data_IF_607852085468
#
_entry.id   IF_607852085468
#
_cell.length_a   1.000
_cell.length_b   1.000
_cell.length_c   1.000
_cell.angle_alpha   90.00
_cell.angle_beta   90.00
_cell.angle_gamma   90.00
#
_symmetry.space_group_name_H-M   'P 1'
#
loop_
_entity.id
_entity.type
_entity.pdbx_description
1 polymer ?
#
# COMPACT_ATOMS: atom_id res chain seq x y z
N UNK A 1 -14.98 33.41 -7.72
CA UNK A 1 -15.90 32.80 -7.84
C UNK A 1 -16.14 32.10 -6.63
N UNK A 2 -17.64 32.73 -6.12
CA UNK A 2 -18.01 32.23 -4.82
C UNK A 2 -18.62 31.13 -4.98
N UNK A 3 -17.75 30.54 -3.76
CA UNK A 3 -18.27 28.86 -3.62
C UNK A 3 -19.53 28.40 -2.90
N UNK A 4 -20.73 30.01 -3.62
CA UNK A 4 -22.25 29.76 -2.30
C UNK A 4 -23.03 29.81 -2.98
N UNK A 5 -23.02 29.02 -4.44
CA UNK A 5 -24.42 28.59 -5.20
C UNK A 5 -24.90 27.55 -5.25
N UNK A 6 -24.40 27.00 -4.64
CA UNK A 6 -25.61 25.17 -4.30
C UNK A 6 -24.83 24.96 -2.74
N UNK A 7 -25.23 25.63 -2.02
CA UNK A 7 -24.22 25.05 -0.79
C UNK A 7 -25.70 24.11 0.07
N UNK A 8 -25.90 22.97 -0.07
CA UNK A 8 -26.00 21.56 0.65
C UNK A 8 -24.42 21.50 1.08
N UNK A 9 -24.03 21.76 2.47
CA UNK A 9 -23.35 21.18 3.39
C UNK A 9 -23.38 19.91 3.83
N UNK A 10 -23.15 18.85 3.18
CA UNK A 10 -23.16 17.59 3.09
C UNK A 10 -23.06 17.32 4.57
N UNK A 11 -21.77 17.83 4.88
CA UNK A 11 -20.98 17.45 6.30
C UNK A 11 -21.64 18.61 7.59
N UNK A 12 -22.65 19.49 7.40
CA UNK A 12 -23.55 20.27 8.06
C UNK A 12 -24.42 19.29 8.99
N UNK A 13 -24.43 19.25 10.50
CA UNK A 13 -25.00 18.64 11.30
C UNK A 13 -26.20 18.32 10.76
N UNK A 14 -27.25 19.33 10.27
CA UNK A 14 -28.92 18.24 10.14
C UNK A 14 -28.72 17.69 8.93
N UNK A 15 -27.67 17.34 7.67
CA UNK A 15 -27.90 16.47 6.54
C UNK A 15 -26.95 15.36 7.58
N UNK A 16 -26.00 15.38 8.06
CA UNK A 16 -24.88 14.13 8.70
C UNK A 16 -26.17 13.47 9.87
N UNK A 17 -27.06 14.29 10.33
CA UNK A 17 -28.09 13.81 11.47
C UNK A 17 -29.43 13.04 10.15
N UNK A 18 -29.79 13.58 9.41
CA UNK A 18 -30.32 12.88 8.26
C UNK A 18 -29.93 12.12 7.62
N UNK A 19 -29.01 11.81 7.02
CA UNK A 19 -28.47 10.61 6.52
C UNK A 19 -28.12 9.48 7.74
N UNK A 20 -28.03 9.74 9.20
CA UNK A 20 -28.04 8.42 9.92
C UNK A 20 -29.77 8.02 9.81
N UNK A 21 -30.43 8.99 9.75
CA UNK A 21 -32.12 8.38 9.86
C UNK A 21 -32.65 8.11 8.91
N UNK A 22 -31.73 8.59 7.37
CA UNK A 22 -32.04 7.61 6.23
C UNK A 22 -31.51 6.31 6.32
N UNK A 23 -30.70 6.44 6.75
CA UNK A 23 -29.37 4.56 7.21
C UNK A 23 -30.99 3.68 7.92
N UNK A 24 -30.97 4.17 8.94
CA UNK A 24 -31.68 3.40 9.80
C UNK A 24 -32.96 3.39 9.77
N UNK A 25 -33.84 4.29 8.73
CA UNK A 25 -35.24 4.14 7.92
C UNK A 25 -35.01 2.61 6.85
N UNK A 26 -34.05 3.00 6.02
CA UNK A 26 -33.82 2.46 4.71
C UNK A 26 -33.60 0.79 5.40
N UNK A 27 -32.73 0.43 6.45
CA UNK A 27 -32.41 -0.77 7.07
C UNK A 27 -33.86 -1.37 7.86
N UNK A 28 -34.19 -0.60 8.20
CA UNK A 28 -35.80 -1.16 8.87
C UNK A 28 -36.60 -1.68 7.65
N UNK A 29 -36.81 -0.73 6.68
CA UNK A 29 -37.92 -1.00 5.47
C UNK A 29 -37.04 -2.52 4.90
N UNK A 30 -35.92 -2.52 4.89
CA UNK A 30 -35.56 -3.83 4.09
C UNK A 30 -35.68 -4.82 4.79
N UNK A 31 -35.39 -4.75 6.12
CA UNK A 31 -36.61 -6.01 7.48
C UNK A 31 -37.86 -6.00 7.26
N UNK A 32 -38.72 -4.98 6.82
CA UNK A 32 -39.92 -5.50 6.97
C UNK A 32 -40.36 -6.16 5.50
N UNK A 33 -39.44 -5.35 4.06
CA UNK A 33 -39.68 -5.90 2.67
C UNK A 33 -38.82 -7.67 3.23
N UNK A 34 -37.94 -8.17 3.65
CA UNK A 34 -37.68 -9.05 3.88
C UNK A 34 -38.79 -10.17 4.78
N UNK A 35 -39.42 -9.72 5.62
CA UNK A 35 -40.17 -10.57 6.78
C UNK A 35 -41.46 -10.56 5.53
N UNK A 36 -41.75 -9.50 4.39
CA UNK A 36 -43.17 -9.59 3.38
C UNK A 36 -42.56 -11.13 2.25
N UNK A 37 -41.42 -10.54 1.60
CA UNK A 37 -41.09 -11.11 0.56
C UNK A 37 -40.95 -12.92 0.74
N UNK A 38 -40.11 -13.27 2.09
CA UNK A 38 -39.84 -14.52 1.95
C UNK A 38 -39.93 -14.39 3.15
N UNK A 39 -40.87 -14.90 4.47
CA UNK A 39 -40.95 -14.71 5.90
C UNK A 39 -40.84 -16.04 6.34
N UNK A 40 -40.23 -16.98 5.89
CA UNK A 40 -39.97 -18.22 5.99
C UNK A 40 -38.51 -18.04 6.61
N UNK A 41 -37.44 -17.38 5.05
CA UNK A 41 -36.13 -17.21 5.35
C UNK A 41 -35.90 -16.14 6.34
N UNK A 42 -36.55 -15.11 6.41
CA UNK A 42 -36.67 -13.81 7.86
C UNK A 42 -36.46 -14.31 8.98
N UNK A 43 -37.50 -15.64 9.28
CA UNK A 43 -38.02 -16.16 10.58
C UNK A 43 -36.52 -16.92 10.76
N UNK A 44 -36.15 -17.58 9.97
CA UNK A 44 -34.72 -18.50 10.40
C UNK A 44 -33.65 -17.46 10.40
N UNK A 45 -33.76 -15.98 9.54
CA UNK A 45 -32.71 -15.79 9.67
C UNK A 45 -32.61 -14.89 11.10
N UNK A 46 -33.56 -14.93 11.96
CA UNK A 46 -33.98 -14.32 13.21
C UNK A 46 -33.28 -15.41 14.38
N UNK A 47 -34.15 -16.64 13.97
CA UNK A 47 -33.55 -17.76 15.09
C UNK A 47 -32.12 -17.85 14.91
N UNK A 48 -31.18 -17.53 13.92
CA UNK A 48 -29.45 -17.97 13.60
C UNK A 48 -29.09 -16.75 14.24
N UNK A 49 -29.78 -15.26 14.67
CA UNK A 49 -29.57 -14.23 15.01
C UNK A 49 -28.91 -13.22 14.23
N UNK A 50 -28.71 -13.59 12.37
CA UNK A 50 -28.63 -12.81 11.38
C UNK A 50 -28.84 -12.27 10.85
N UNK A 51 -30.35 -11.88 10.97
CA UNK A 51 -31.44 -10.90 10.61
C UNK A 51 -30.69 -9.23 10.19
N UNK A 52 -30.49 -9.01 11.31
CA UNK A 52 -29.89 -7.82 11.48
C UNK A 52 -27.98 -7.85 10.55
N UNK A 53 -27.61 -8.24 10.70
CA UNK A 53 -26.12 -8.47 10.00
C UNK A 53 -26.21 -8.78 8.58
N UNK A 54 -27.39 -9.28 7.98
CA UNK A 54 -27.47 -9.82 6.63
C UNK A 54 -28.08 -8.63 5.88
N UNK A 55 -29.21 -7.56 6.87
CA UNK A 55 -29.71 -6.19 6.01
C UNK A 55 -28.54 -5.68 6.07
N UNK A 56 -27.62 -5.82 7.23
CA UNK A 56 -26.21 -4.75 7.43
C UNK A 56 -25.51 -4.47 5.88
N UNK A 57 -24.95 -5.91 5.40
CA UNK A 57 -24.47 -5.89 4.31
C UNK A 57 -25.09 -5.89 3.03
N UNK A 58 -26.47 -5.89 3.30
CA UNK A 58 -27.33 -5.52 1.98
C UNK A 58 -27.47 -4.11 1.75
N UNK A 59 -27.49 -3.45 2.75
CA UNK A 59 -27.42 -2.21 2.78
C UNK A 59 -25.94 -1.26 2.51
N UNK A 60 -25.18 -1.91 3.29
CA UNK A 60 -23.71 -1.66 2.81
C UNK A 60 -23.18 -1.81 1.45
N UNK A 61 -23.98 -3.01 0.68
CA UNK A 61 -23.89 -3.19 -0.70
C UNK A 61 -24.14 -1.76 -1.37
N UNK A 62 -25.49 -1.57 -1.25
CA UNK A 62 -26.33 -0.61 -1.66
C UNK A 62 -25.34 0.71 -1.99
N UNK A 63 -24.88 1.24 -0.33
CA UNK A 63 -24.33 2.58 -0.38
C UNK A 63 -22.84 2.51 -1.04
N UNK A 64 -22.18 1.31 -0.72
CA UNK A 64 -21.43 1.25 -1.66
C UNK A 64 -21.13 1.23 -2.84
N UNK A 65 -21.84 1.13 -3.63
CA UNK A 65 -22.90 1.02 -5.03
C UNK A 65 -22.88 2.71 -5.71
N UNK A 66 -23.48 3.51 -4.55
CA UNK A 66 -23.08 4.74 -4.71
C UNK A 66 -22.02 5.88 -4.26
N UNK A 67 -21.42 5.35 -3.24
CA UNK A 67 -20.30 6.19 -2.77
C UNK A 67 -18.89 5.50 -3.72
N UNK A 68 -18.74 4.65 -4.44
CA UNK A 68 -17.75 4.15 -4.55
C UNK A 68 -17.10 4.88 -6.01
N UNK A 69 -18.60 5.14 -6.82
CA UNK A 69 -18.37 6.03 -8.19
C UNK A 69 -18.12 7.59 -7.83
N UNK A 70 -19.21 7.82 -6.59
CA UNK A 70 -18.87 9.28 -6.19
C UNK A 70 -17.14 9.42 -5.61
N UNK A 71 -17.04 8.79 -4.94
CA UNK A 71 -14.81 8.62 -4.64
C UNK A 71 -14.15 8.75 -5.85
N UNK A 72 -14.44 7.62 -7.13
CA UNK A 72 -13.63 7.59 -8.04
C UNK A 72 -13.82 9.41 -8.59
N UNK A 73 -14.66 9.76 -8.56
CA UNK A 73 -15.05 11.03 -9.64
C UNK A 73 -14.29 11.98 -8.94
N UNK A 74 -14.86 12.17 -7.40
CA UNK A 74 -13.64 12.68 -6.44
C UNK A 74 -12.75 13.03 -7.37
N UNK A 75 -11.66 12.16 -6.79
CA UNK A 75 -10.28 11.96 -7.01
C UNK A 75 -9.89 11.84 -8.30
N UNK A 76 -10.45 11.73 -9.47
CA UNK A 76 -10.48 12.11 -10.29
C UNK A 76 -10.49 13.98 -10.67
N UNK A 77 -11.55 14.30 -10.61
CA UNK A 77 -12.01 15.84 -10.23
C UNK A 77 -11.39 16.88 -9.19
N UNK A 78 -10.42 16.13 -8.58
CA UNK A 78 -9.56 16.67 -7.86
C UNK A 78 -8.08 17.76 -8.58
N UNK A 79 -8.46 19.02 -8.05
CA UNK A 79 -7.28 19.72 -8.18
C UNK A 79 -5.82 19.42 -7.52
N UNK A 80 -4.92 20.17 -8.14
CA UNK A 80 -3.80 20.22 -7.39
C UNK A 80 -4.14 21.14 -6.19
N UNK A 81 -4.92 21.80 -5.83
CA UNK A 81 -5.08 21.95 -4.42
C UNK A 81 -5.71 21.05 -3.69
N UNK A 82 -6.22 19.92 -3.63
CA UNK A 82 -6.25 18.54 -2.91
C UNK A 82 -5.07 18.21 -2.85
N UNK A 83 -3.94 18.34 -3.23
CA UNK A 83 -2.71 17.33 -2.75
C UNK A 83 -1.94 18.66 -2.28
N UNK A 84 -2.18 19.89 -1.65
CA UNK A 84 -1.74 20.36 -0.59
C UNK A 84 -2.63 20.77 0.46
N UNK A 85 -1.77 20.92 1.83
CA UNK A 85 -2.16 20.97 3.09
C UNK A 85 -2.72 21.82 3.27
N UNK A 86 -3.73 22.01 3.77
CA UNK A 86 -4.22 23.51 4.30
C UNK A 86 -5.35 23.86 3.64
N UNK A 87 -5.49 23.64 2.20
CA UNK A 87 -6.30 24.05 1.13
C UNK A 87 -8.22 23.27 1.13
N UNK A 88 -8.83 23.78 0.72
CA UNK A 88 -10.09 23.63 0.83
C UNK A 88 -10.34 22.07 0.55
N UNK A 89 -10.80 21.27 1.57
CA UNK A 89 -11.19 19.92 1.89
C UNK A 89 -11.91 19.44 0.64
N UNK A 90 -13.17 19.47 0.25
CA UNK A 90 -14.42 19.25 -0.33
C UNK A 90 -15.07 20.19 -1.00
N UNK A 91 -14.27 20.57 -2.20
CA UNK A 91 -15.04 21.71 -2.94
C UNK A 91 -15.66 21.51 -4.09
N UNK A 92 -16.05 19.84 -4.25
CA UNK A 92 -16.99 18.97 -5.20
C UNK A 92 -18.24 18.71 -4.51
N UNK A 93 -19.23 18.66 -4.99
CA UNK A 93 -20.28 17.72 -4.52
C UNK A 93 -20.05 15.54 -4.73
N UNK A 94 -19.33 15.62 -5.49
CA UNK A 94 -19.07 14.25 -5.17
C UNK A 94 -18.53 13.38 -4.54
N UNK A 95 -17.26 14.60 -4.00
CA UNK A 95 -16.04 14.24 -2.67
C UNK A 95 -17.06 14.68 -1.62
N UNK A 96 -18.18 15.03 -1.26
CA UNK A 96 -18.91 15.68 0.07
C UNK A 96 -19.81 14.43 0.08
N UNK A 97 -20.46 13.84 -1.13
CA UNK A 97 -21.08 12.82 -1.37
C UNK A 97 -19.78 11.63 -0.91
N UNK A 98 -19.22 11.00 -1.04
CA UNK A 98 -17.86 10.27 -1.12
C UNK A 98 -17.62 10.22 0.13
N UNK A 99 -17.16 11.26 0.92
CA UNK A 99 -16.85 10.83 2.78
C UNK A 99 -18.18 11.03 3.58
N UNK A 100 -19.55 11.95 3.34
CA UNK A 100 -20.21 11.90 4.05
C UNK A 100 -20.82 10.31 4.03
N UNK A 101 -21.50 9.85 2.93
CA UNK A 101 -21.77 8.27 2.52
C UNK A 101 -21.55 7.67 3.20
N UNK A 102 -19.72 7.50 3.40
CA UNK A 102 -19.10 6.34 3.56
C UNK A 102 -18.21 6.52 5.56
N UNK A 103 -19.05 8.11 5.78
CA UNK A 103 -19.09 8.37 7.45
C UNK A 103 -20.24 7.97 8.16
N UNK A 104 -21.29 8.28 7.44
CA UNK A 104 -22.51 7.37 7.80
C UNK A 104 -23.16 5.72 8.08
N UNK A 105 -22.06 4.81 6.72
CA UNK A 105 -22.28 3.84 6.35
C UNK A 105 -20.91 3.48 8.02
N UNK A 106 -19.76 3.31 7.80
CA UNK A 106 -19.44 3.08 9.41
C UNK A 106 -19.50 3.29 10.32
N UNK A 107 -20.30 4.29 10.67
CA UNK A 107 -20.73 4.92 11.90
C UNK A 107 -21.55 3.35 12.18
N UNK A 108 -22.99 3.54 11.19
CA UNK A 108 -24.09 3.01 11.69
C UNK A 108 -23.14 1.24 11.52
N UNK A 109 -22.78 0.92 11.52
CA UNK A 109 -22.56 -0.42 10.98
C UNK A 109 -21.51 -0.85 12.41
N UNK A 110 -20.85 -0.09 12.58
CA UNK A 110 -19.92 -0.34 14.10
C UNK A 110 -20.70 -1.34 14.83
N UNK A 111 -22.13 -1.19 15.32
CA UNK A 111 -22.90 -1.86 16.64
C UNK A 111 -23.38 -3.25 16.20
N UNK A 112 -23.35 -3.32 14.34
CA UNK A 112 -24.58 -4.22 13.91
C UNK A 112 -23.36 -5.51 13.12
N UNK A 113 -21.97 -5.27 13.23
CA UNK A 113 -20.95 -6.22 12.80
C UNK A 113 -19.83 -6.85 13.59
N UNK A 114 -20.36 -6.34 14.86
CA UNK A 114 -19.39 -6.62 16.02
C UNK A 114 -18.77 -8.02 15.75
N UNK A 115 -19.59 -8.84 15.58
CA UNK A 115 -19.49 -10.23 15.87
C UNK A 115 -18.34 -10.58 14.44
N UNK A 116 -17.42 -9.98 13.80
CA UNK A 116 -16.65 -9.60 12.87
C UNK A 116 -15.66 -8.89 13.53
N UNK A 117 -13.88 -8.92 14.64
CA UNK A 117 -13.47 -8.38 14.78
C UNK A 117 -12.62 -7.48 13.71
N UNK A 118 -12.95 -7.99 12.33
CA UNK A 118 -12.07 -7.09 11.11
C UNK A 118 -12.88 -6.89 10.69
N UNK A 119 -14.36 -6.21 10.81
CA UNK A 119 -15.43 -5.51 10.24
C UNK A 119 -14.64 -4.05 11.57
N UNK A 120 -15.04 -4.43 12.65
CA UNK A 120 -14.95 -3.35 13.72
C UNK A 120 -13.32 -2.71 13.30
N UNK A 121 -12.42 -2.90 13.05
CA UNK A 121 -11.45 -2.82 13.38
C UNK A 121 -10.80 -1.89 11.97
N UNK A 122 -11.93 -2.41 10.97
CA UNK A 122 -11.55 -1.25 9.68
C UNK A 122 -12.29 -0.11 9.71
N UNK A 123 -13.27 -0.54 10.39
CA UNK A 123 -14.48 0.84 10.41
C UNK A 123 -14.12 2.07 11.40
N UNK A 124 -13.39 1.86 12.39
CA UNK A 124 -12.65 2.27 13.41
C UNK A 124 -11.57 3.00 12.96
N UNK A 125 -10.81 2.43 12.26
CA UNK A 125 -9.60 2.68 12.02
C UNK A 125 -9.46 3.90 10.14
N UNK A 126 -10.55 3.44 9.87
CA UNK A 126 -11.59 4.29 8.56
C UNK A 126 -12.32 5.56 9.46
N UNK A 127 -12.78 5.79 10.30
CA UNK A 127 -13.26 6.55 10.70
C UNK A 127 -12.30 7.65 11.96
N UNK A 128 -11.14 7.25 11.94
CA UNK A 128 -10.12 7.55 12.96
C UNK A 128 -9.13 8.49 12.15
N UNK A 129 -8.59 7.47 10.59
CA UNK A 129 -8.00 8.48 9.45
C UNK A 129 -9.31 9.49 9.03
N UNK A 130 -9.66 9.33 8.91
CA UNK A 130 -11.15 10.59 8.19
C UNK A 130 -10.91 11.84 9.38
N UNK A 131 -11.39 11.20 10.55
CA UNK A 131 -11.12 12.42 11.34
C UNK A 131 -9.70 13.43 11.77
N UNK A 132 -8.79 12.63 11.58
CA UNK A 132 -7.44 12.96 11.68
C UNK A 132 -7.15 13.91 10.33
N UNK A 133 -7.02 13.28 9.05
CA UNK A 133 -7.26 14.29 7.84
C UNK A 133 -7.73 15.63 7.59
N UNK A 134 -9.03 15.43 8.38
CA UNK A 134 -10.27 16.41 8.55
C UNK A 134 -9.31 17.36 9.81
N UNK A 135 -9.07 16.76 10.55
CA UNK A 135 -8.30 17.95 11.95
C UNK A 135 -7.04 18.42 11.10
N UNK A 136 -6.35 17.76 10.43
CA UNK A 136 -4.92 18.19 10.58
C UNK A 136 -5.03 18.83 8.76
N UNK A 137 -5.76 19.17 8.42
CA UNK A 137 -6.10 19.11 6.97
C UNK A 137 -5.00 18.70 5.81
N UNK A 138 -5.01 17.81 6.03
CA UNK A 138 -3.97 16.54 4.88
C UNK A 138 -4.88 16.53 3.42
N UNK A 139 -4.06 16.46 2.79
CA UNK A 139 -4.18 16.15 1.35
C UNK A 139 -5.44 15.39 0.95
N UNK A 140 -6.75 15.52 -0.06
CA UNK A 140 -7.61 14.90 0.18
C UNK A 140 -7.88 13.95 -1.16
N UNK A 141 -7.14 13.95 -1.98
CA UNK A 141 -6.61 13.54 -3.33
C UNK A 141 -6.64 12.07 -3.09
N UNK A 142 -5.54 11.67 -1.79
CA UNK A 142 -5.07 10.33 -2.00
C UNK A 142 -5.91 9.35 -1.18
N UNK A 143 -7.08 10.24 -0.23
CA UNK A 143 -8.10 9.42 0.85
C UNK A 143 -9.61 9.25 -0.26
N UNK A 144 -9.62 9.92 -1.24
CA UNK A 144 -10.44 9.80 -2.18
C UNK A 144 -10.40 8.33 -3.33
N UNK A 145 -8.96 8.33 -3.20
CA UNK A 145 -8.05 7.02 -4.03
C UNK A 145 -8.53 6.16 -3.09
N UNK A 146 -8.32 6.13 -1.70
CA UNK A 146 -8.29 5.11 -0.36
C UNK A 146 -9.88 4.70 -0.66
N UNK A 147 -10.56 5.26 -0.51
CA UNK A 147 -11.99 5.29 -0.95
C UNK A 147 -13.13 4.77 -1.77
N UNK A 148 -12.02 5.27 -3.11
CA UNK A 148 -12.49 4.65 -4.16
C UNK A 148 -12.31 3.50 -4.47
N UNK A 149 -10.82 2.29 -3.57
CA UNK A 149 -10.72 1.52 -3.99
C UNK A 149 -11.41 0.39 -2.38
N UNK A 150 -12.25 1.28 -2.12
CA UNK A 150 -13.06 0.61 -0.96
C UNK A 150 -15.04 -0.43 -2.25
N UNK A 151 -14.78 -0.22 -3.10
CA UNK A 151 -14.78 -0.87 -4.62
C UNK A 151 -14.80 -2.57 -4.15
N UNK A 152 -13.78 -2.93 -3.29
CA UNK A 152 -14.11 -4.04 -2.92
C UNK A 152 -15.00 -4.94 -1.32
N UNK A 153 -14.92 -3.88 -1.46
CA UNK A 153 -16.44 -3.76 0.06
C UNK A 153 -17.35 -4.42 -1.09
N UNK A 154 -17.94 -4.20 -1.67
CA UNK A 154 -19.18 -5.12 -3.13
C UNK A 154 -18.98 -6.54 -2.83
N UNK A 155 -17.86 -6.90 -3.02
CA UNK A 155 -17.62 -8.08 -3.02
C UNK A 155 -17.02 -8.82 -1.58
N UNK A 156 -16.33 -8.46 -0.61
CA UNK A 156 -16.43 -8.94 0.73
C UNK A 156 -17.70 -8.67 1.61
N UNK A 157 -18.88 -7.93 1.15
CA UNK A 157 -20.40 -7.92 2.03
C UNK A 157 -20.97 -8.78 0.36
N UNK A 158 -21.23 -8.98 -0.01
CA UNK A 158 -21.91 -10.00 -1.17
C UNK A 158 -21.33 -11.30 -0.59
N UNK A 159 -20.10 -11.15 -0.38
CA UNK A 159 -19.42 -12.97 0.08
C UNK A 159 -19.68 -13.55 1.41
N UNK A 160 -20.37 -12.57 2.42
CA UNK A 160 -20.84 -12.21 3.67
C UNK A 160 -22.10 -12.88 3.55
N UNK A 161 -22.77 -11.77 2.49
CA UNK A 161 -24.57 -12.21 2.49
C UNK A 161 -24.67 -13.51 2.09
N UNK A 162 -23.70 -14.28 1.09
CA UNK A 162 -23.81 -15.33 0.26
C UNK A 162 -23.60 -16.57 1.50
N UNK A 163 -22.54 -16.21 2.47
CA UNK A 163 -22.16 -17.24 3.43
C UNK A 163 -23.36 -17.32 4.55
N UNK A 164 -23.96 -15.90 4.65
CA UNK A 164 -25.32 -15.94 5.80
C UNK A 164 -26.10 -17.10 5.42
N UNK A 165 -26.57 -16.84 3.89
CA UNK A 165 -26.96 -17.75 2.89
C UNK A 165 -26.73 -19.49 2.58
N UNK A 166 -25.57 -19.84 3.51
CA UNK A 166 -24.94 -20.96 3.29
C UNK A 166 -24.02 -21.50 2.12
N UNK A 167 -24.38 -20.44 1.22
CA UNK A 167 -23.41 -20.31 -0.09
C UNK A 167 -22.04 -20.10 0.21
N UNK A 168 -20.82 -20.98 1.09
CA UNK A 168 -19.43 -20.84 1.58
C UNK A 168 -18.88 -21.24 0.42
N UNK A 169 -17.51 -20.51 0.13
CA UNK A 169 -16.39 -21.05 -0.79
C UNK A 169 -16.26 -22.02 -0.81
N UNK A 170 -16.32 -22.98 0.04
CA UNK A 170 -15.48 -24.33 0.52
C UNK A 170 -16.84 -25.45 -0.53
N UNK A 171 -17.90 -25.08 0.06
CA UNK A 171 -19.65 -25.49 -0.53
C UNK A 171 -19.92 -25.16 -2.20
N UNK A 172 -19.48 -23.86 -2.36
CA UNK A 172 -20.00 -23.13 -3.96
C UNK A 172 -19.25 -22.64 -4.59
N UNK A 173 -19.23 -22.73 -5.66
CA UNK A 173 -19.13 -22.57 -7.00
C UNK A 173 -19.00 -20.58 -7.07
N UNK A 174 -20.24 -20.33 -6.69
CA UNK A 174 -20.41 -18.96 -6.63
C UNK A 174 -19.83 -18.23 -5.54
N UNK A 175 -19.81 -19.03 -4.22
CA UNK A 175 -19.08 -18.45 -2.77
C UNK A 175 -17.78 -18.00 -3.54
N UNK A 176 -17.30 -19.27 -3.76
CA UNK A 176 -15.96 -19.43 -4.39
C UNK A 176 -15.71 -18.17 -5.28
N UNK A 177 -16.10 -18.15 -6.68
CA UNK A 177 -15.85 -16.72 -7.52
C UNK A 177 -15.60 -15.45 -6.70
N UNK A 178 -16.87 -15.11 -5.76
CA UNK A 178 -17.21 -14.19 -5.37
C UNK A 178 -16.00 -13.97 -4.39
N UNK A 179 -15.24 -14.75 -3.77
CA UNK A 179 -14.26 -14.56 -2.66
C UNK A 179 -12.77 -14.38 -3.55
N UNK A 180 -13.08 -15.19 -4.65
CA UNK A 180 -11.64 -14.73 -5.17
C UNK A 180 -11.91 -13.57 -6.26
N UNK A 181 -12.54 -13.22 -6.71
CA UNK A 181 -13.03 -11.67 -7.28
C UNK A 181 -12.28 -10.81 -6.39
N UNK A 182 -12.82 -11.42 -4.95
CA UNK A 182 -12.46 -9.94 -3.68
C UNK A 182 -11.07 -10.23 -3.32
N UNK A 183 -10.51 -11.45 -3.78
CA UNK A 183 -8.81 -10.79 -3.27
C UNK A 183 -8.36 -10.67 -4.33
N UNK A 184 -8.43 -10.84 -5.61
CA UNK A 184 -7.89 -10.37 -6.84
C UNK A 184 -8.02 -8.48 -6.32
N UNK A 185 -9.35 -8.28 -6.00
CA UNK A 185 -9.67 -6.58 -6.24
C UNK A 185 -9.02 -5.87 -4.85
N UNK A 186 -8.54 -6.92 -3.84
CA UNK A 186 -7.73 -6.62 -2.79
C UNK A 186 -6.56 -5.81 -3.16
N UNK A 187 -5.88 -6.39 -3.96
CA UNK A 187 -4.34 -6.56 -4.81
C UNK A 187 -4.58 -5.49 -5.76
N UNK A 188 -5.07 -5.41 -6.09
CA UNK A 188 -5.30 -4.26 -7.31
C UNK A 188 -5.75 -3.10 -7.10
N UNK A 189 -6.70 -3.24 -6.62
CA UNK A 189 -7.19 -1.81 -6.00
C UNK A 189 -7.02 -0.52 -4.36
N UNK A 190 -6.37 -1.96 -3.63
CA UNK A 190 -6.04 -1.03 -2.46
C UNK A 190 -5.03 -0.77 -2.11
N UNK A 191 -3.67 -2.03 -2.99
CA UNK A 191 -2.49 -1.54 -2.79
C UNK A 191 -2.33 -0.43 -3.27
N UNK A 192 -2.34 -0.04 -4.40
CA UNK A 192 -1.98 1.16 -5.35
C UNK A 192 -2.25 2.58 -4.51
N UNK A 193 -3.65 2.58 -4.06
CA UNK A 193 -3.62 3.98 -3.39
C UNK A 193 -2.75 4.07 -1.76
N UNK A 194 -2.73 2.62 -1.33
CA UNK A 194 -1.78 2.62 -0.45
C UNK A 194 -0.09 3.39 -0.48
N UNK A 195 0.42 3.22 -1.53
CA UNK A 195 1.67 3.45 -2.06
C UNK A 195 1.37 4.80 -2.93
N UNK A 196 0.06 5.43 -3.48
CA UNK A 196 0.39 6.86 -3.70
C UNK A 196 -0.31 7.78 -2.21
N UNK A 197 -0.83 7.26 -1.14
CA UNK A 197 -0.96 7.75 0.20
C UNK A 197 0.44 7.71 0.47
N UNK A 198 1.40 7.11 0.77
CA UNK A 198 2.55 6.62 1.10
C UNK A 198 3.59 8.04 0.41
N UNK A 199 3.67 8.24 -0.68
CA UNK A 199 3.82 9.22 -1.53
C UNK A 199 3.58 10.71 -1.07
N UNK A 200 3.16 10.65 0.00
CA UNK A 200 2.15 11.94 0.02
C UNK A 200 3.01 12.25 1.78
N UNK A 201 3.39 11.71 2.37
CA UNK A 201 4.78 11.56 3.47
C UNK A 201 5.30 12.76 3.88
N UNK A 202 6.17 12.92 2.43
CA UNK A 202 7.23 13.95 2.46
C UNK A 202 6.84 15.21 2.33
N UNK A 203 5.56 15.29 2.03
CA UNK A 203 5.38 16.78 2.02
C UNK A 203 4.45 17.09 3.66
N UNK A 204 5.17 16.70 4.09
CA UNK A 204 4.70 17.39 5.71
C UNK A 204 6.28 17.70 6.26
N UNK A 205 6.28 18.38 7.10
CA UNK A 205 7.41 19.01 7.67
C UNK A 205 8.23 18.13 8.37
N UNK A 206 9.41 17.61 8.17
CA UNK A 206 9.88 16.35 8.93
C UNK A 206 9.90 16.43 10.34
N UNK A 207 9.73 17.42 11.27
CA UNK A 207 9.82 17.69 12.85
C UNK A 207 8.52 17.57 13.16
N UNK A 208 7.08 17.71 12.38
CA UNK A 208 6.24 17.63 13.34
C UNK A 208 5.79 16.21 13.68
N UNK A 209 4.83 15.87 14.88
CA UNK A 209 4.09 14.76 15.24
C UNK A 209 3.12 14.19 14.11
N UNK A 210 2.66 14.83 13.25
CA UNK A 210 2.07 14.69 11.80
C UNK A 210 2.61 13.70 11.12
N UNK A 211 4.08 14.07 10.79
CA UNK A 211 4.64 13.12 10.00
C UNK A 211 4.41 11.52 10.26
N UNK A 212 5.11 11.26 11.73
CA UNK A 212 5.06 10.02 12.03
C UNK A 212 3.14 9.44 12.68
N UNK A 213 2.42 10.11 12.69
CA UNK A 213 1.34 9.59 12.93
C UNK A 213 0.99 9.28 11.42
N UNK A 214 1.12 10.17 10.19
CA UNK A 214 0.86 9.36 8.95
C UNK A 214 1.50 8.52 8.24
N UNK A 215 2.99 7.99 9.06
CA UNK A 215 3.48 7.13 8.80
C UNK A 215 2.95 6.15 9.24
N UNK A 216 2.64 6.22 10.47
CA UNK A 216 2.08 4.97 11.52
C UNK A 216 0.51 4.13 11.06
N UNK A 217 -0.64 5.44 10.23
CA UNK A 217 -1.55 5.52 9.48
C UNK A 217 -1.41 4.30 8.64
N UNK A 218 -0.84 5.08 7.68
CA UNK A 218 -0.33 3.93 6.17
C UNK A 218 0.34 2.99 6.65
N UNK A 219 1.21 2.74 7.47
CA UNK A 219 1.64 1.25 8.18
C UNK A 219 0.27 0.57 8.61
N UNK A 220 -0.20 0.86 9.02
CA UNK A 220 -1.41 0.38 10.01
C UNK A 220 -2.70 -0.26 9.03
N UNK A 221 -2.44 0.79 7.99
CA UNK A 221 -3.45 0.19 6.59
C UNK A 221 -2.90 -1.25 5.70
N UNK A 222 -1.74 -0.16 5.49
CA UNK A 222 -0.91 -1.62 4.92
C UNK A 222 -1.28 -2.94 5.53
N UNK A 223 -0.77 -2.89 6.72
CA UNK A 223 -1.14 -4.29 7.68
C UNK A 223 -2.48 -4.38 7.70
N UNK A 224 -3.47 -3.71 7.84
CA UNK A 224 -4.56 -4.63 7.38
C UNK A 224 -5.06 -4.88 6.00
N UNK A 225 -4.86 -4.15 5.49
CA UNK A 225 -4.78 -4.44 4.01
C UNK A 225 -4.51 -6.19 3.70
N UNK A 226 -2.96 -6.17 3.99
CA UNK A 226 -2.06 -7.04 3.55
C UNK A 226 -2.77 -8.75 4.32
N UNK A 227 -3.62 -8.25 5.53
CA UNK A 227 -3.48 -8.86 6.37
C UNK A 227 -4.90 -9.49 5.94
N UNK A 228 -5.62 -8.85 5.65
CA UNK A 228 -7.28 -9.22 5.07
C UNK A 228 -6.74 -9.91 3.86
N UNK A 229 -5.89 -9.70 2.75
CA UNK A 229 -5.78 -10.28 1.38
C UNK A 229 -5.07 -11.97 1.65
N UNK A 230 -4.51 -11.65 3.30
CA UNK A 230 -3.80 -12.66 3.34
C UNK A 230 -4.52 -14.05 3.76
N UNK A 231 -5.52 -13.48 4.69
CA UNK A 231 -6.23 -14.37 5.20
C UNK A 231 -7.46 -15.10 3.94
N UNK A 232 -7.81 -14.20 2.82
CA UNK A 232 -8.59 -14.48 2.05
C UNK A 232 -7.79 -15.39 1.25
N UNK A 233 -6.39 -15.22 0.81
CA UNK A 233 -6.04 -16.38 -0.35
C UNK A 233 -6.00 -17.85 0.62
N UNK A 234 -5.54 -17.61 2.12
CA UNK A 234 -5.51 -18.87 3.12
C UNK A 234 -6.79 -19.19 2.77
N UNK A 235 -7.80 -18.74 3.40
CA UNK A 235 -8.99 -19.34 2.96
C UNK A 235 -9.41 -20.13 1.49
N UNK A 236 -9.07 -19.50 0.88
CA UNK A 236 -9.32 -20.08 -0.37
C UNK A 236 -8.05 -21.29 -1.36
N UNK A 237 -7.62 -21.76 -0.16
CA UNK A 237 -6.51 -22.14 -0.55
C UNK A 237 -5.74 -22.04 -1.36
N UNK A 238 -5.38 -20.91 -2.24
CA UNK A 238 -5.01 -20.08 -3.11
C UNK A 238 -3.67 -20.23 -2.92
N UNK A 239 -2.67 -19.96 -1.64
CA UNK A 239 -1.57 -19.87 -1.17
C UNK A 239 -1.38 -20.63 -0.37
N UNK A 240 -0.65 -21.51 -0.46
CA UNK A 240 0.40 -22.12 0.67
C UNK A 240 1.58 -21.74 1.00
N UNK A 241 2.05 -21.38 2.35
CA UNK A 241 3.25 -20.64 2.19
C UNK A 241 3.75 -22.04 3.46
N UNK A 242 5.14 -22.52 2.28
CA UNK A 242 6.15 -23.06 3.13
C UNK A 242 7.41 -22.30 3.56
N UNK A 243 7.13 -21.98 5.01
CA UNK A 243 8.53 -21.63 5.36
C UNK A 243 9.90 -22.49 5.97
N UNK A 244 10.17 -23.26 5.25
CA UNK A 244 11.35 -23.83 5.01
C UNK A 244 12.14 -23.46 4.25
N UNK A 245 13.26 -23.20 4.82
CA UNK A 245 14.57 -22.46 3.65
C UNK A 245 14.59 -23.54 2.25
N UNK A 246 14.64 -22.86 1.05
CA UNK A 246 13.88 -21.76 1.07
C UNK A 246 12.97 -21.40 0.92
N UNK A 247 11.84 -20.63 1.62
CA UNK A 247 10.71 -20.35 1.58
C UNK A 247 10.08 -19.52 0.59
N UNK A 248 8.79 -20.11 0.50
CA UNK A 248 7.96 -20.24 -0.89
C UNK A 248 6.65 -19.95 -0.20
N UNK A 249 6.21 -19.35 -1.29
CA UNK A 249 4.94 -19.52 -1.73
C UNK A 249 4.05 -20.36 -2.85
N UNK A 250 3.51 -21.36 -2.14
CA UNK A 250 2.51 -21.98 -3.29
C UNK A 250 1.53 -21.22 -3.78
N UNK A 251 1.05 -20.74 -4.76
CA UNK A 251 0.20 -20.15 -5.74
C UNK A 251 -0.76 -21.02 -6.74
N UNK A 252 -2.17 -20.96 -6.98
CA UNK A 252 -3.27 -22.22 -7.19
C UNK A 252 -2.15 -23.52 -7.41
N UNK A 253 -1.40 -24.01 -6.41
CA UNK A 253 -0.82 -25.23 -6.47
C UNK A 253 0.31 -25.49 -8.06
N UNK A 254 0.16 -24.57 -8.15
CA UNK A 254 1.09 -24.29 -9.43
C UNK A 254 2.30 -23.45 -9.92
N UNK A 255 2.72 -22.65 -9.24
CA UNK A 255 3.72 -21.44 -9.22
C UNK A 255 3.73 -21.47 -7.41
N UNK A 256 5.36 -21.77 -8.14
CA UNK A 256 6.51 -21.38 -7.25
C UNK A 256 6.82 -20.38 -6.87
N UNK A 257 6.33 -19.28 -5.86
CA UNK A 257 7.35 -18.02 -5.72
C UNK A 257 7.83 -17.78 -4.71
N UNK A 258 9.26 -17.61 -4.57
CA UNK A 258 10.48 -17.15 -3.54
C UNK A 258 10.24 -16.59 -3.01
N UNK A 259 10.11 -16.32 -1.35
CA UNK A 259 9.81 -15.33 -0.70
C UNK A 259 10.98 -13.99 -0.51
N UNK A 260 12.08 -14.72 -1.05
CA UNK A 260 13.34 -13.97 -1.42
C UNK A 260 13.39 -13.07 -2.57
N UNK A 261 12.82 -13.32 -3.68
CA UNK A 261 12.14 -12.55 -4.88
C UNK A 261 11.43 -11.83 -4.51
N UNK A 262 9.95 -11.82 -3.84
CA UNK A 262 9.10 -11.29 -2.75
C UNK A 262 9.83 -9.97 -2.45
N UNK A 263 10.72 -10.08 -1.67
CA UNK A 263 11.45 -9.39 -0.62
C UNK A 263 12.58 -8.25 -1.23
N UNK A 264 12.95 -8.93 -2.81
CA UNK A 264 13.88 -8.31 -3.66
C UNK A 264 12.94 -7.24 -3.93
N UNK A 265 11.51 -7.63 -4.39
CA UNK A 265 10.84 -6.30 -5.12
C UNK A 265 10.08 -5.64 -3.91
N UNK A 266 10.31 -5.69 -2.59
CA UNK A 266 9.62 -4.71 -1.93
C UNK A 266 10.91 -4.12 -1.14
N UNK A 267 12.26 -4.16 -1.49
CA UNK A 267 13.51 -3.92 -1.29
C UNK A 267 13.88 -2.58 -2.28
N UNK A 268 13.21 -3.20 -3.63
CA UNK A 268 13.18 -2.07 -5.03
C UNK A 268 12.41 -1.04 -4.52
N UNK A 269 11.04 -1.12 -3.90
CA UNK A 269 10.03 -0.29 -4.58
C UNK A 269 10.17 0.77 -3.03
N UNK A 270 11.00 -0.18 -2.12
CA UNK A 270 11.01 0.93 -0.60
C UNK A 270 12.26 1.72 -1.27
N UNK A 271 13.24 1.37 -1.96
CA UNK A 271 14.31 2.86 -2.18
C UNK A 271 13.75 3.81 -2.70
N UNK A 272 13.00 2.75 -4.66
CA UNK A 272 12.17 3.87 -5.14
C UNK A 272 11.18 5.02 -4.46
N UNK A 273 10.76 4.33 -3.01
CA UNK A 273 9.64 5.64 -2.57
C UNK A 273 10.43 6.72 -1.98
N UNK A 274 11.03 5.94 -0.86
CA UNK A 274 12.37 6.76 -0.23
C UNK A 274 12.70 8.04 -1.11
N UNK A 275 13.12 7.14 -2.29
CA UNK A 275 14.34 8.30 -2.89
C UNK A 275 13.43 9.28 -3.49
N UNK A 276 12.44 8.89 -3.81
CA UNK A 276 11.49 10.47 -4.56
C UNK A 276 10.94 10.65 -3.48
N UNK A 277 10.71 10.44 -1.95
CA UNK A 277 10.21 11.34 -1.21
C UNK A 277 11.61 12.23 -0.65
N UNK A 278 12.89 11.62 -0.59
CA UNK A 278 13.57 12.56 -0.23
C UNK A 278 14.03 13.53 -0.85
N UNK A 279 13.77 13.00 -2.88
CA UNK A 279 13.93 14.04 -3.55
C UNK A 279 13.06 15.45 -3.77
N UNK A 280 11.65 15.12 -3.34
CA UNK A 280 10.48 15.93 -2.85
C UNK A 280 10.82 16.94 -1.91
N UNK A 281 11.25 16.31 -0.56
CA UNK A 281 11.92 17.35 0.26
C UNK A 281 13.09 18.51 0.24
N UNK A 282 14.15 17.77 -0.56
CA UNK A 282 15.39 18.06 -0.75
C UNK A 282 14.93 19.28 -1.54
N UNK A 283 13.71 18.86 -2.24
CA UNK A 283 13.63 19.95 -3.94
C UNK A 283 12.06 20.50 -4.00
N UNK A 284 11.41 21.24 -2.78
CA UNK A 284 10.02 21.74 -3.33
C UNK A 284 9.71 22.28 -4.51
N UNK A 285 10.19 22.90 -4.78
CA UNK A 285 10.37 23.55 -5.96
C UNK A 285 10.14 23.23 -7.21
N UNK A 286 10.96 21.44 -7.38
CA UNK A 286 11.45 20.57 -8.78
C UNK A 286 10.37 20.27 -8.72
N UNK A 287 9.18 19.35 -7.99
CA UNK A 287 7.74 18.67 -7.96
C UNK A 287 6.65 19.29 -8.79
N UNK A 288 6.47 21.07 -8.47
CA UNK A 288 5.89 21.81 -9.31
C UNK A 288 6.57 21.73 -10.48
N UNK A 289 7.82 22.00 -11.04
CA UNK A 289 8.10 22.10 -12.71
C UNK A 289 8.54 20.93 -12.81
N UNK A 290 8.60 19.90 -12.57
CA UNK A 290 8.68 18.19 -13.42
C UNK A 290 6.87 17.75 -13.25
N UNK A 291 7.27 16.85 -14.61
CA UNK A 291 5.98 16.17 -15.24
C UNK A 291 5.87 15.11 -14.08
N UNK A 292 4.76 14.51 -13.59
CA UNK A 292 4.51 13.43 -12.89
C UNK A 292 4.83 12.01 -13.92
N UNK A 293 5.09 12.22 -15.05
CA UNK A 293 4.95 11.43 -16.11
C UNK A 293 6.84 11.20 -16.43
N UNK A 294 7.83 12.34 -16.61
CA UNK A 294 9.45 12.55 -16.53
C UNK A 294 9.56 11.64 -14.82
N UNK A 295 8.85 11.93 -13.97
CA UNK A 295 9.72 11.10 -12.53
C UNK A 295 9.18 9.56 -12.87
N UNK A 296 8.03 9.15 -13.27
CA UNK A 296 7.67 7.69 -13.85
C UNK A 296 8.49 7.47 -14.63
N UNK A 297 8.99 7.88 -15.89
CA UNK A 297 9.60 7.75 -16.64
C UNK A 297 11.07 7.13 -15.76
N UNK A 298 11.73 8.08 -15.30
CA UNK A 298 13.09 8.04 -14.94
C UNK A 298 13.37 6.73 -14.00
N UNK A 299 12.19 6.52 -12.57
CA UNK A 299 12.06 5.44 -11.83
C UNK A 299 11.84 4.22 -12.95
N UNK A 300 11.14 4.19 -14.10
CA UNK A 300 11.10 2.83 -15.35
C UNK A 300 12.69 2.70 -15.47
N UNK A 301 13.23 3.59 -16.07
CA UNK A 301 14.25 3.38 -16.68
C UNK A 301 15.72 3.24 -15.82
N UNK A 302 15.62 3.52 -14.59
CA UNK A 302 16.22 3.37 -12.98
C UNK A 302 16.09 1.70 -13.03
N UNK A 303 15.36 1.05 -12.49
CA UNK A 303 14.92 0.25 -12.59
C UNK A 303 15.75 -0.65 -13.32
N UNK A 304 15.18 -0.70 -14.76
CA UNK A 304 15.49 -1.18 -16.04
C UNK A 304 17.31 -1.52 -15.94
N UNK A 305 17.61 -0.37 -15.87
CA UNK A 305 19.21 -0.57 -15.49
C UNK A 305 19.92 -1.11 -14.80
N UNK A 306 19.00 -1.03 -13.49
CA UNK A 306 19.90 -1.67 -12.22
C UNK A 306 19.48 -3.40 -12.30
N UNK A 307 18.23 -3.92 -12.84
CA UNK A 307 18.42 -4.85 -13.14
C UNK A 307 19.37 -5.39 -14.18
N UNK A 308 19.73 -4.80 -15.48
CA UNK A 308 20.34 -4.96 -16.13
C UNK A 308 21.59 -5.22 -15.65
N UNK A 309 22.09 -4.06 -14.97
CA UNK A 309 23.52 -3.89 -14.44
C UNK A 309 23.49 -5.02 -13.17
N UNK A 310 22.54 -5.49 -12.69
CA UNK A 310 22.89 -6.74 -11.86
C UNK A 310 23.02 -8.04 -12.49
N UNK A 311 22.68 -8.17 -13.46
CA UNK A 311 22.32 -9.67 -14.39
C UNK A 311 23.63 -9.67 -15.32
N UNK A 312 24.39 -8.39 -15.32
CA UNK A 312 25.58 -8.24 -16.65
C UNK A 312 26.15 -9.13 -16.31
N UNK A 313 27.38 -9.39 -15.35
CA UNK A 313 28.38 -10.13 -14.35
C UNK A 313 27.65 -11.99 -14.89
N UNK A 314 26.59 -12.16 -14.29
CA UNK A 314 26.50 -13.62 -14.58
C UNK A 314 26.33 -14.46 -16.48
N UNK A 315 25.98 -13.06 -17.27
CA UNK A 315 26.08 -13.22 -18.38
C UNK A 315 26.99 -12.92 -19.12
N UNK A 316 28.21 -12.18 -18.27
CA UNK A 316 29.42 -12.10 -19.19
C UNK A 316 30.41 -13.34 -18.94
N UNK A 317 29.64 -13.99 -17.53
CA UNK A 317 30.74 -15.15 -16.47
C UNK A 317 29.99 -16.36 -17.34
N UNK A 318 29.17 -16.81 -18.27
CA UNK A 318 28.70 -18.17 -18.47
C UNK A 318 28.75 -17.81 -20.38
N UNK A 319 30.11 -18.52 -20.53
CA UNK A 319 30.67 -18.44 -21.88
C UNK A 319 29.77 -19.28 -22.73
N UNK A 320 28.49 -19.08 -22.74
CA UNK A 320 27.29 -19.98 -23.54
C UNK A 320 27.01 -18.70 -24.00
N UNK A 321 27.45 -18.56 -25.60
CA UNK A 321 26.69 -17.73 -26.49
C UNK A 321 25.26 -17.38 -26.64
N UNK A 322 24.89 -19.12 -26.49
CA UNK A 322 23.30 -19.84 -26.93
C UNK A 322 22.53 -19.20 -26.05
N UNK A 323 22.92 -18.89 -24.81
CA UNK A 323 21.85 -18.18 -24.00
C UNK A 323 21.04 -17.09 -23.66
N UNK A 324 21.67 -15.65 -24.65
CA UNK A 324 21.00 -15.00 -24.72
C UNK A 324 19.83 -14.41 -25.47
N UNK A 325 19.95 -15.44 -26.18
CA UNK A 325 18.54 -15.13 -27.15
C UNK A 325 17.55 -16.34 -26.85
N UNK A 326 17.51 -17.20 -25.26
CA UNK A 326 16.51 -17.21 -24.59
C UNK A 326 16.28 -16.18 -23.36
N UNK A 327 14.93 -15.91 -23.17
CA UNK A 327 14.32 -15.09 -22.36
C UNK A 327 15.14 -15.70 -20.71
N UNK A 328 15.28 -16.90 -20.83
CA UNK A 328 15.97 -17.71 -19.35
C UNK A 328 16.58 -16.56 -18.66
N UNK A 329 17.00 -15.17 -20.02
CA UNK A 329 18.15 -14.03 -19.01
C UNK A 329 17.68 -13.54 -17.91
N UNK A 330 16.67 -13.84 -17.59
CA UNK A 330 15.71 -13.26 -16.11
C UNK A 330 14.99 -14.50 -15.24
N UNK A 331 15.31 -15.61 -15.42
CA UNK A 331 15.30 -16.75 -15.20
C UNK A 331 15.86 -17.19 -14.01
N UNK A 332 17.17 -17.86 -15.15
CA UNK A 332 18.19 -18.60 -14.85
C UNK A 332 19.27 -18.62 -13.59
N UNK A 333 19.22 -17.92 -12.10
CA UNK A 333 20.62 -17.31 -11.59
C UNK A 333 21.12 -16.20 -11.00
N UNK A 334 21.49 -15.81 -9.64
CA UNK A 334 22.23 -14.80 -9.80
C UNK A 334 21.59 -13.72 -10.09
N UNK A 335 21.65 -12.55 -9.40
CA UNK A 335 21.96 -11.15 -8.92
C UNK A 335 23.03 -10.77 -8.55
N UNK A 336 23.69 -9.51 -9.37
CA UNK A 336 24.61 -9.34 -8.06
C UNK A 336 24.39 -8.21 -7.95
N UNK A 337 24.54 -7.23 -6.22
CA UNK A 337 23.96 -6.42 -5.63
C UNK A 337 24.57 -4.97 -7.03
N UNK A 338 25.93 -4.84 -6.55
CA UNK A 338 27.29 -3.81 -7.04
C UNK A 338 26.46 -3.27 -7.98
N UNK A 339 26.88 -4.31 -9.28
CA UNK A 339 26.65 -3.41 -10.67
C UNK A 339 25.29 -3.27 -10.81
N UNK A 340 24.22 -4.02 -10.05
CA UNK A 340 23.13 -3.15 -10.13
C UNK A 340 22.44 -2.04 -9.25
N UNK A 341 23.48 -1.82 -8.19
CA UNK A 341 23.60 -0.43 -7.74
C UNK A 341 24.16 0.73 -8.81
N UNK A 342 25.15 0.68 -10.02
CA UNK A 342 26.11 0.88 -10.79
C UNK A 342 24.73 1.01 -12.14
N UNK A 343 23.86 0.32 -12.22
CA UNK A 343 22.77 0.18 -13.19
C UNK A 343 22.06 1.05 -12.79
N UNK A 344 21.79 1.31 -11.62
CA UNK A 344 20.57 2.09 -11.39
C UNK A 344 21.31 3.74 -11.25
N UNK A 345 22.45 3.98 -11.29
CA UNK A 345 23.27 5.23 -11.00
C UNK A 345 23.29 6.11 -12.52
N UNK A 346 23.33 5.09 -13.89
CA UNK A 346 23.46 4.89 -14.77
C UNK A 346 21.97 5.38 -15.07
N UNK A 347 21.05 4.35 -15.03
CA UNK A 347 19.56 4.96 -15.40
C UNK A 347 19.14 6.56 -14.49
N UNK A 348 19.25 6.59 -13.51
CA UNK A 348 19.18 8.36 -13.71
C UNK A 348 20.14 9.05 -13.49
N UNK A 349 20.98 9.31 -14.24
CA UNK A 349 22.01 9.87 -15.48
C UNK A 349 21.11 9.75 -16.57
N UNK A 350 21.33 8.86 -16.91
CA UNK A 350 20.60 9.02 -18.87
C UNK A 350 18.83 9.55 -18.99
N UNK A 351 18.21 9.04 -17.42
CA UNK A 351 17.24 9.91 -17.59
C UNK A 351 16.74 11.31 -17.04
N UNK A 352 17.75 11.45 -16.28
CA UNK A 352 17.97 13.04 -16.08
C UNK A 352 18.90 13.67 -16.93
N UNK A 353 19.11 13.61 -17.91
CA UNK A 353 19.62 14.33 -19.00
C UNK A 353 18.02 14.69 -20.16
N UNK A 354 17.31 14.17 -19.72
CA UNK A 354 15.62 14.16 -20.45
C UNK A 354 14.81 14.72 -20.02
N UNK A 355 14.78 14.63 -18.60
CA UNK A 355 13.39 14.43 -18.19
C UNK A 355 13.55 15.80 -17.02
N UNK A 356 14.36 16.88 -17.13
CA UNK A 356 14.21 17.68 -16.41
C UNK A 356 14.85 17.96 -14.75
N UNK A 357 15.11 17.03 -14.09
CA UNK A 357 15.29 16.18 -12.86
C UNK A 357 16.66 16.35 -12.87
N UNK A 358 16.71 16.58 -11.28
CA UNK A 358 18.10 17.24 -10.85
C UNK A 358 19.17 15.74 -10.50
N UNK A 359 19.38 15.40 -11.58
CA UNK A 359 20.23 13.91 -11.73
C UNK A 359 20.81 13.76 -10.09
N UNK A 360 21.79 15.10 -10.19
CA UNK A 360 22.51 15.19 -8.82
C UNK A 360 21.92 14.58 -7.52
N UNK A 361 20.68 15.68 -7.67
CA UNK A 361 19.95 15.29 -6.12
C UNK A 361 19.14 13.76 -6.32
N UNK A 362 19.25 13.54 -7.18
CA UNK A 362 18.15 12.09 -7.56
C UNK A 362 19.31 11.03 -7.33
N UNK A 363 20.58 11.00 -7.22
CA UNK A 363 21.59 10.19 -7.52
C UNK A 363 21.88 9.91 -5.59
N UNK A 364 21.74 11.62 -5.00
CA UNK A 364 22.19 11.68 -3.54
C UNK A 364 20.74 10.75 -2.50
N UNK A 365 20.04 10.83 -3.60
CA UNK A 365 18.40 10.05 -2.44
C UNK A 365 18.45 8.98 -2.86
N UNK A 366 18.74 8.61 -3.93
CA UNK A 366 19.05 7.12 -4.14
C UNK A 366 19.96 6.31 -2.86
N UNK A 367 21.54 7.04 -2.92
CA UNK A 367 22.20 6.31 -2.39
C UNK A 367 21.96 6.38 -0.53
N UNK A 368 21.77 7.42 -0.41
CA UNK A 368 20.49 7.27 0.93
C UNK A 368 19.65 6.45 1.38
N UNK A 369 18.69 6.07 0.44
CA UNK A 369 17.79 4.95 0.51
C UNK A 369 18.04 3.23 0.24
N UNK A 370 19.73 3.56 -0.05
CA UNK A 370 19.94 2.25 -0.22
C UNK A 370 19.90 0.77 0.76
N UNK A 371 20.37 1.80 2.32
CA UNK A 371 20.29 0.76 3.35
C UNK A 371 18.81 0.32 3.64
N UNK A 372 17.96 1.32 3.36
CA UNK A 372 16.65 0.56 3.84
C UNK A 372 16.27 -0.52 2.51
N UNK A 373 16.87 -0.39 1.44
CA UNK A 373 16.35 -1.55 0.27
C UNK A 373 17.44 -2.71 0.78
N UNK A 374 18.72 -2.78 1.24
CA UNK A 374 19.49 -3.72 2.09
C UNK A 374 19.02 -4.16 2.92
N UNK A 375 18.12 -3.29 3.45
CA UNK A 375 17.66 -3.74 5.08
C UNK A 375 16.32 -5.17 4.87
N UNK A 376 15.71 -4.88 4.10
CA UNK A 376 14.81 -5.23 3.51
C UNK A 376 15.17 -7.18 2.37
N UNK A 377 16.08 -6.53 1.95
CA UNK A 377 17.11 -7.63 0.99
C UNK A 377 17.61 -8.70 2.31
N UNK A 378 18.07 -8.25 3.34
CA UNK A 378 18.78 -9.29 3.97
C UNK A 378 17.24 -9.87 5.03
N UNK A 379 16.28 -9.43 5.09
CA UNK A 379 15.10 -9.60 5.60
C UNK A 379 14.75 -11.43 4.34
N UNK A 380 15.02 -10.64 3.15
CA UNK A 380 14.54 -11.73 1.73
C UNK A 380 15.58 -12.76 2.03
N UNK A 381 17.02 -12.31 2.36
CA UNK A 381 18.04 -13.57 2.32
C UNK A 381 18.16 -14.51 3.52
N UNK A 382 17.04 -14.05 4.42
CA UNK A 382 17.25 -14.85 5.94
C UNK A 382 16.13 -15.89 5.39
N UNK A 383 14.87 -15.64 4.28
CA UNK A 383 14.24 -16.51 4.37
C UNK A 383 14.13 -17.46 2.84
N UNK A 384 15.64 -17.19 2.54
CA UNK A 384 15.98 -17.85 1.36
C UNK A 384 16.56 -18.34 1.11
N UNK A 385 17.35 -18.39 2.81
CA UNK A 385 18.15 -20.14 3.82
C UNK A 385 19.37 -19.26 3.23
N UNK A 386 20.12 -17.98 2.04
CA UNK A 386 21.31 -17.88 1.83
C UNK A 386 22.21 -16.89 2.43
N UNK A 387 23.56 -16.64 2.66
CA UNK A 387 23.83 -15.96 3.56
C UNK A 387 24.00 -16.05 5.14
N UNK A 388 24.44 -17.70 5.29
CA UNK A 388 23.97 -18.04 6.55
C UNK A 388 25.64 -17.62 7.30
N UNK A 389 25.29 -17.20 8.63
CA UNK A 389 26.80 -16.52 9.79
C UNK A 389 27.55 -17.80 9.72
N UNK A 390 28.98 -17.61 10.51
CA UNK A 390 29.35 -18.71 10.81
C UNK A 390 28.85 -18.77 12.05
N UNK A 391 29.12 -21.00 12.16
CA UNK A 391 28.13 -21.60 13.27
C UNK A 391 29.64 -21.06 14.36
N UNK A 392 28.58 -19.98 15.11
CA UNK A 392 29.65 -20.24 16.50
C UNK A 392 29.23 -21.06 17.80
N UNK A 393 29.85 -22.19 18.65
CA UNK A 393 28.82 -23.20 19.18
C UNK A 393 27.91 -22.28 20.14
N UNK A 394 28.16 -21.25 20.31
CA UNK A 394 26.97 -20.95 21.95
C UNK A 394 26.07 -19.75 21.27
N UNK A 395 25.56 -19.17 19.47
CA UNK A 395 24.80 -18.26 19.78
C UNK A 395 24.38 -18.88 18.40
N UNK A 396 23.88 -19.44 17.43
CA UNK A 396 22.91 -18.89 16.52
C UNK A 396 22.52 -17.31 16.31
N UNK A 397 22.97 -16.14 16.10
CA UNK A 397 23.01 -15.17 15.38
C UNK A 397 22.21 -14.91 14.02
N UNK A 398 21.37 -14.60 13.79
CA UNK A 398 20.32 -14.67 12.48
C UNK A 398 21.61 -13.01 11.78
N UNK A 399 22.83 -13.56 11.18
CA UNK A 399 23.25 -12.34 11.00
C UNK A 399 22.37 -11.46 10.05
N UNK A 400 21.85 -11.91 8.89
CA UNK A 400 21.08 -11.43 8.34
C UNK A 400 20.63 -10.85 8.58
N UNK A 401 19.50 -11.32 10.18
CA UNK A 401 18.40 -9.89 10.47
C UNK A 401 19.04 -9.14 11.68
N UNK A 402 20.31 -9.62 11.67
CA UNK A 402 21.31 -8.13 12.48
C UNK A 402 21.24 -7.16 11.60
N UNK A 403 22.04 -7.80 10.43
CA UNK A 403 22.60 -6.93 8.93
C UNK A 403 21.41 -5.99 8.53
N UNK A 404 20.24 -6.67 8.91
CA UNK A 404 18.79 -5.92 8.59
C UNK A 404 18.99 -4.84 9.32
N UNK A 405 18.58 -4.76 10.61
CA UNK A 405 17.67 -3.96 11.47
C UNK A 405 19.20 -2.87 11.25
N UNK A 406 20.59 -3.22 11.76
CA UNK A 406 21.76 -2.15 11.44
C UNK A 406 21.34 -0.84 10.25
N UNK A 407 21.27 -1.99 9.21
CA UNK A 407 21.02 -1.06 7.66
C UNK A 407 19.46 -0.51 7.86
N UNK A 408 18.85 -0.64 8.82
CA UNK A 408 17.47 0.23 8.78
C UNK A 408 17.74 1.07 9.80
N UNK A 409 18.35 1.26 10.72
CA UNK A 409 19.08 1.96 11.97
C UNK A 409 20.24 3.07 10.95
N UNK A 410 20.94 2.40 10.12
CA UNK A 410 21.52 3.56 9.20
C UNK A 410 21.01 4.32 8.12
N UNK A 411 19.83 4.05 7.56
CA UNK A 411 18.89 4.55 7.06
C UNK A 411 17.92 5.75 7.87
N UNK A 412 17.35 5.21 9.16
CA UNK A 412 16.74 6.46 10.05
C UNK A 412 17.60 7.25 10.69
N UNK A 413 18.86 6.82 11.07
CA UNK A 413 19.61 8.07 11.54
C UNK A 413 20.26 9.27 10.22
N UNK A 414 20.59 8.43 9.20
CA UNK A 414 20.72 9.35 8.19
C UNK A 414 19.47 10.20 8.17
N UNK A 415 17.99 9.73 7.89
CA UNK A 415 17.18 10.40 7.63
C UNK A 415 16.60 11.80 8.77
N UNK A 416 16.75 10.96 10.53
CA UNK A 416 17.17 11.81 11.20
C UNK A 416 18.15 13.46 11.32
N UNK A 417 19.56 12.72 10.93
CA UNK A 417 20.22 13.70 10.04
C UNK A 417 20.06 15.18 9.49
N UNK A 418 19.69 14.83 8.13
CA UNK A 418 18.73 15.40 7.12
C UNK A 418 17.98 15.94 7.69
N UNK A 419 16.75 15.73 8.41
CA UNK A 419 15.47 16.32 8.39
C UNK A 419 16.05 17.29 9.77
N UNK A 420 16.53 16.88 10.79
CA UNK A 420 17.32 18.09 11.51
C UNK A 420 17.99 19.27 11.13
N UNK A 421 18.68 19.02 9.81
CA UNK A 421 19.37 20.28 9.03
C UNK A 421 20.61 19.93 9.78
N UNK A 422 21.16 19.25 10.30
CA UNK A 422 22.37 18.70 10.62
C UNK A 422 23.60 18.55 10.11
N UNK A 423 23.12 17.86 8.53
CA UNK A 423 23.90 17.49 7.56
C UNK A 423 22.82 17.79 6.15
N UNK A 424 23.48 18.28 5.13
CA UNK A 424 23.06 18.22 3.71
C UNK A 424 23.36 16.92 3.56
N UNK A 425 22.41 17.14 2.29
CA UNK A 425 21.64 15.85 1.62
C UNK A 425 22.77 14.70 0.83
N UNK A 426 23.97 15.72 0.54
CA UNK A 426 25.19 15.06 0.01
C UNK A 426 26.29 14.49 0.91
N UNK A 427 26.33 15.46 2.24
CA UNK A 427 27.02 14.58 3.34
C UNK A 427 26.14 13.75 3.37
N UNK A 428 25.10 13.44 3.63
CA UNK A 428 24.49 11.79 4.37
C UNK A 428 24.93 10.77 2.94
N UNK A 429 25.00 11.18 1.97
CA UNK A 429 25.57 10.28 0.61
C UNK A 429 26.71 10.15 0.64
N UNK A 430 27.68 10.59 1.25
CA UNK A 430 29.00 10.40 1.41
C UNK A 430 29.34 9.99 2.26
N UNK A 431 28.59 10.10 3.80
CA UNK A 431 28.35 9.42 4.82
C UNK A 431 28.51 7.61 4.66
N UNK A 432 27.51 7.29 4.09
CA UNK A 432 27.02 6.36 3.70
C UNK A 432 28.00 5.52 2.52
N UNK A 433 28.65 6.35 1.56
CA UNK A 433 29.57 5.61 0.68
C UNK A 433 30.84 4.77 0.83
N UNK A 434 31.01 5.94 2.14
CA UNK A 434 32.55 5.55 2.78
C UNK A 434 32.37 4.40 3.39
N UNK A 435 30.87 4.29 4.89
CA UNK A 435 30.38 3.34 5.11
C UNK A 435 30.56 2.45 4.63
N UNK A 436 30.25 2.15 3.39
CA UNK A 436 29.96 0.67 2.37
C UNK A 436 31.92 0.56 1.81
N UNK A 437 32.23 0.91 1.74
CA UNK A 437 34.01 0.99 1.15
C UNK A 437 34.57 0.30 2.71
N UNK A 438 34.54 0.99 3.88
CA UNK A 438 34.72 0.27 5.27
C UNK A 438 34.46 -0.93 5.62
N UNK A 439 33.14 -1.39 5.21
CA UNK A 439 32.86 -2.73 5.94
C UNK A 439 33.04 -3.79 4.33
N UNK A 440 33.41 -3.39 3.25
CA UNK A 440 34.31 -4.38 2.64
C UNK A 440 35.68 -4.90 2.88
N UNK A 441 36.68 -3.98 3.35
CA UNK A 441 37.55 -4.35 3.54
C UNK A 441 38.07 -4.74 5.28
N UNK A 442 36.73 -5.13 6.05
CA UNK A 442 36.72 -6.02 6.76
C UNK A 442 36.81 -7.14 7.06
N UNK A 443 36.32 -7.88 5.32
CA UNK A 443 35.70 -9.38 5.12
C UNK A 443 37.34 -10.31 4.74
N UNK A 444 37.89 -9.21 4.03
CA UNK A 444 39.41 -10.23 4.06
C UNK A 444 40.01 -10.24 5.07
#
# INVERSE_FOLDING_TARGET
>A
MDSSSFGIDLLSLPATVGAFVLYYGCHRLLQLLGRWISPHFYTQLQKDQKDVRYFTFILGIAITFISTPACTVAFLQASDQNDVRGKPLLSSAAAQVCVASRTVLWTSELNRLDYSTGYVYHHVLSLLDLAYQLHARMPMRPHFALYASLATELFSDLGCTLAIMGFKAVNSSLGYRVQVINAVLLLLLRIPPIIYSAMFIPSIPGQSWELWLNIARVAIYAKFSVGVFLSEVKRLRMVEFDMRKPAHAIICQRYKVYMYGAAVCAAVLAVVTSSLALYANAFPNAWEATSTMDIAMTVLVTIFCALFGARLPAVLSEHRSSGLLRFQFFSETGYWLQPGIVGAILGVLLSGATSGINSRVMVATFLVSLPLGESIGRVGCHFGGCCGGVFHQWVDIPTQLFSSTLNLAAFAGSMLLFQSGRMNLYSVAIFHSEAIQMADYSTV
#
